data_IF_821145700905
#
_entry.id   IF_821145700905
#
_cell.length_a   1.000
_cell.length_b   1.000
_cell.length_c   1.000
_cell.angle_alpha   90.00
_cell.angle_beta   90.00
_cell.angle_gamma   90.00
#
_symmetry.space_group_name_H-M   'P 1'
#
loop_
_entity.id
_entity.type
_entity.pdbx_description
1 polymer ?
#
# COMPACT_ATOMS: atom_id res chain seq x y z
N UNK A 1 -0.15 15.36 -10.05
CA UNK A 1 0.79 14.85 -11.29
C UNK A 1 2.17 15.38 -10.88
N UNK A 2 2.75 14.32 -10.64
CA UNK A 2 4.99 14.85 -10.50
C UNK A 2 5.07 14.38 -11.56
N UNK A 3 6.32 15.38 -11.94
CA UNK A 3 6.93 15.33 -12.79
C UNK A 3 8.50 14.69 -12.13
N UNK A 4 8.86 13.82 -13.23
CA UNK A 4 10.47 13.52 -12.78
C UNK A 4 11.13 13.03 -13.68
N UNK A 5 12.61 13.49 -13.39
CA UNK A 5 13.76 12.74 -14.61
C UNK A 5 13.76 11.90 -15.03
N UNK A 6 14.02 12.24 -16.25
CA UNK A 6 14.06 10.52 -17.41
C UNK A 6 15.13 9.48 -16.60
N UNK A 7 16.21 9.96 -15.98
CA UNK A 7 17.04 8.98 -14.53
C UNK A 7 16.33 8.11 -14.16
N UNK A 8 15.29 8.86 -13.70
CA UNK A 8 14.20 7.95 -12.14
C UNK A 8 13.11 7.59 -12.91
N UNK A 9 12.70 6.93 -14.18
CA UNK A 9 11.37 6.39 -15.06
C UNK A 9 11.47 4.99 -14.79
N UNK A 10 12.83 4.20 -14.32
CA UNK A 10 12.67 2.87 -13.89
C UNK A 10 12.08 2.78 -12.77
N UNK A 11 12.27 3.69 -11.63
CA UNK A 11 11.95 3.86 -10.47
C UNK A 11 10.75 4.16 -10.44
N UNK A 12 10.21 4.85 -11.29
CA UNK A 12 8.25 5.42 -11.44
C UNK A 12 7.72 4.43 -11.87
N UNK A 13 8.46 3.70 -12.71
CA UNK A 13 8.01 2.11 -13.17
C UNK A 13 7.36 1.06 -11.87
N UNK A 14 8.59 0.56 -11.46
CA UNK A 14 8.95 -0.54 -10.14
C UNK A 14 7.62 0.46 -8.85
N UNK A 15 7.67 1.75 -8.84
CA UNK A 15 6.42 2.25 -7.85
C UNK A 15 4.80 2.49 -8.46
N UNK A 16 4.87 3.23 -9.38
CA UNK A 16 3.35 3.92 -9.41
C UNK A 16 2.94 2.77 -10.92
N UNK A 17 3.48 2.53 -11.77
CA UNK A 17 3.40 1.39 -12.81
C UNK A 17 3.09 -0.39 -12.42
N UNK A 18 4.16 -0.55 -11.16
CA UNK A 18 3.41 -1.93 -10.95
C UNK A 18 2.76 -1.55 -9.48
N UNK A 19 3.23 -0.53 -9.03
CA UNK A 19 2.08 -0.34 -7.34
C UNK A 19 0.81 -1.08 -7.64
N UNK A 20 -0.01 -0.35 -8.59
CA UNK A 20 -1.87 -0.43 -9.14
C UNK A 20 -1.82 -2.55 -8.49
N UNK A 21 -0.90 -2.75 -8.72
CA UNK A 21 -0.96 -4.77 -8.46
C UNK A 21 -0.85 -4.89 -7.05
N UNK A 22 0.10 -4.45 -6.77
CA UNK A 22 0.58 -4.39 -5.09
C UNK A 22 -0.29 -3.91 -4.22
N UNK A 23 -1.27 -2.64 -4.87
CA UNK A 23 -2.86 -2.33 -4.00
C UNK A 23 -3.40 -3.14 -4.08
N UNK A 24 -3.80 -3.92 -4.95
CA UNK A 24 -5.03 -4.80 -5.58
C UNK A 24 -4.60 -5.96 -4.38
N UNK A 25 -3.34 -6.73 -4.47
CA UNK A 25 -2.83 -7.38 -3.46
C UNK A 25 -3.17 -6.71 -1.68
N UNK A 26 -3.59 -6.01 -1.65
CA UNK A 26 -3.75 -5.35 -0.45
C UNK A 26 -5.49 -5.82 -0.06
N UNK A 27 -5.83 -5.25 -1.00
CA UNK A 27 -7.32 -5.36 -1.33
C UNK A 27 -8.15 -6.49 -1.13
N UNK A 28 -7.44 -7.89 -2.06
CA UNK A 28 -7.71 -9.20 -1.86
C UNK A 28 -7.12 -9.67 0.00
N UNK A 29 -6.04 -9.44 0.35
CA UNK A 29 -6.14 -9.83 1.75
C UNK A 29 -6.74 -8.92 2.28
N UNK A 30 -6.83 -7.49 2.41
CA UNK A 30 -8.33 -7.30 3.57
C UNK A 30 -9.35 -7.57 3.39
N UNK A 31 -10.26 -8.13 2.37
CA UNK A 31 -11.20 -9.06 1.86
C UNK A 31 -11.11 -10.24 2.76
N UNK A 32 -10.84 -10.86 2.24
CA UNK A 32 -9.73 -12.22 2.99
C UNK A 32 -10.14 -12.64 4.51
N UNK A 33 -9.16 -11.26 5.57
CA UNK A 33 -9.52 -10.97 6.45
C UNK A 33 -11.14 -10.88 7.03
N UNK A 34 -11.68 -9.90 6.25
CA UNK A 34 -12.85 -8.99 7.14
C UNK A 34 -13.70 -10.36 6.60
N UNK A 35 -13.39 -11.57 5.57
CA UNK A 35 -14.08 -12.35 5.79
C UNK A 35 -14.52 -13.55 6.74
N UNK A 36 -12.70 -13.73 7.24
CA UNK A 36 -12.64 -14.59 7.98
C UNK A 36 -13.10 -13.71 9.04
N UNK A 37 -12.99 -12.95 10.04
CA UNK A 37 -13.09 -12.14 10.93
C UNK A 37 -15.04 -12.01 11.00
N UNK A 38 -15.79 -12.61 9.66
CA UNK A 38 -17.18 -12.65 10.12
C UNK A 38 -18.27 -11.97 9.02
N UNK A 39 -17.31 -10.83 8.37
CA UNK A 39 -18.05 -10.06 7.36
C UNK A 39 -18.86 -10.99 6.17
N UNK A 40 -19.81 -10.90 5.45
CA UNK A 40 -20.08 -11.66 4.22
C UNK A 40 -19.12 -11.22 3.16
N UNK A 41 -18.21 -12.12 2.55
CA UNK A 41 -17.70 -11.62 1.63
C UNK A 41 -17.80 -10.71 0.84
N UNK A 42 -18.85 -9.90 0.08
CA UNK A 42 -19.22 -8.56 -0.43
C UNK A 42 -19.55 -7.36 0.21
N UNK A 43 -19.75 -8.08 1.34
CA UNK A 43 -19.25 -6.98 2.21
C UNK A 43 -18.34 -6.50 2.66
N UNK A 44 -17.13 -7.15 2.78
CA UNK A 44 -15.81 -6.96 3.28
C UNK A 44 -14.98 -6.43 2.35
N UNK A 45 -14.97 -7.18 0.64
CA UNK A 45 -14.30 -6.41 -0.68
C UNK A 45 -15.10 -4.91 -0.32
N UNK A 46 -16.37 -4.25 -0.10
CA UNK A 46 -16.78 -2.88 -0.15
C UNK A 46 -16.42 -2.45 0.77
N UNK A 47 -16.22 -2.69 1.98
CA UNK A 47 -15.12 -1.67 2.89
C UNK A 47 -14.11 -1.64 2.57
N UNK A 48 -12.73 -2.71 1.55
CA UNK A 48 -11.72 -2.78 2.01
C UNK A 48 -11.63 -1.53 0.56
N UNK A 49 -12.20 -1.79 -0.69
CA UNK A 49 -12.11 -0.68 -1.35
C UNK A 49 -12.27 0.68 -0.53
N UNK A 50 -13.42 0.86 -0.08
CA UNK A 50 -13.87 2.37 0.37
C UNK A 50 -12.33 2.72 1.62
N UNK A 51 -11.72 1.73 2.59
CA UNK A 51 -10.75 2.06 3.46
C UNK A 51 -9.69 2.23 2.77
N UNK A 52 -9.73 1.77 1.50
CA UNK A 52 -8.50 2.05 0.40
C UNK A 52 -8.51 3.75 -0.36
N UNK A 53 -9.17 3.70 -0.74
CA UNK A 53 -10.19 5.26 -1.70
C UNK A 53 -9.58 6.20 -0.29
N UNK A 54 -10.56 6.24 0.72
CA UNK A 54 -10.02 7.23 1.83
C UNK A 54 -8.46 7.31 2.63
N UNK A 55 -8.30 6.49 3.07
CA UNK A 55 -7.05 6.47 3.10
C UNK A 55 -6.43 7.25 1.71
N UNK A 56 -5.86 6.71 1.02
CA UNK A 56 -5.29 7.42 -0.51
C UNK A 56 -5.85 8.21 -0.69
N UNK A 57 -6.92 9.19 -1.03
CA UNK A 57 -7.96 10.68 -0.63
C UNK A 57 -7.26 11.34 0.48
N UNK A 58 -6.90 10.92 1.50
CA UNK A 58 -6.60 11.57 2.53
C UNK A 58 -5.13 12.11 2.66
N UNK A 59 -4.30 11.35 2.08
CA UNK A 59 -2.54 11.05 1.96
C UNK A 59 -2.83 12.55 0.96
N UNK A 60 -3.37 12.40 -0.26
CA UNK A 60 -3.19 13.74 -1.25
C UNK A 60 -3.35 15.31 -0.88
N UNK A 61 -4.95 14.93 0.17
CA UNK A 61 -5.84 15.92 0.24
C UNK A 61 -4.97 16.74 1.64
N UNK A 62 -4.04 16.51 2.04
CA UNK A 62 -3.27 16.88 3.44
C UNK A 62 -1.89 16.64 3.03
N UNK A 63 -0.90 17.62 3.76
CA UNK A 63 0.56 17.31 3.76
C UNK A 63 1.36 17.07 4.99
N UNK A 64 -0.07 15.73 5.50
CA UNK A 64 0.83 14.93 7.16
C UNK A 64 1.29 13.38 6.25
N UNK A 65 2.39 13.39 6.99
CA UNK A 65 3.11 11.94 7.12
C UNK A 65 2.60 10.73 7.05
N UNK A 66 2.64 9.74 6.29
CA UNK A 66 2.12 8.51 6.71
C UNK A 66 2.22 8.02 8.69
N UNK A 67 2.83 8.42 9.09
CA UNK A 67 3.27 8.74 10.34
C UNK A 67 1.98 9.11 11.36
N UNK A 68 1.91 10.33 10.63
CA UNK A 68 0.98 11.63 11.46
C UNK A 68 -0.34 10.95 11.12
N UNK A 69 -0.85 10.29 9.83
CA UNK A 69 -2.40 9.89 9.44
C UNK A 69 -1.93 8.49 10.67
N UNK A 70 -1.23 7.38 11.24
CA UNK A 70 -1.23 6.70 12.01
C UNK A 70 -1.92 6.76 13.23
N UNK A 71 -1.23 8.48 13.77
CA UNK A 71 -1.28 8.91 14.92
C UNK A 71 -2.74 9.30 14.94
N UNK A 72 -3.10 9.59 14.10
CA UNK A 72 -4.49 10.14 14.24
C UNK A 72 -5.77 9.14 14.13
N UNK A 73 -5.43 7.88 13.88
CA UNK A 73 -6.45 7.13 13.70
C UNK A 73 -6.17 5.60 14.89
N UNK A 74 -5.27 5.95 15.55
CA UNK A 74 -4.89 5.13 16.69
C UNK A 74 -5.35 5.55 17.71
N UNK A 75 -5.67 4.41 18.98
CA UNK A 75 -5.71 5.04 20.36
C UNK A 75 -4.77 3.89 20.76
N UNK A 76 -4.47 4.38 22.44
CA UNK A 76 -3.64 3.90 23.14
C UNK A 76 -4.62 2.41 23.55
N UNK A 77 -4.13 1.01 22.86
CA UNK A 77 -4.60 -0.04 23.48
C UNK A 77 -5.43 0.17 22.91
N UNK A 78 -6.03 0.07 21.69
CA UNK A 78 -6.97 0.46 20.38
C UNK A 78 -6.58 -0.94 19.36
N UNK A 79 -7.80 -1.31 18.32
CA UNK A 79 -7.59 -2.56 17.47
C UNK A 79 -6.64 -1.63 16.83
N UNK A 80 -6.52 -0.83 16.07
CA UNK A 80 -5.82 -0.30 15.22
C UNK A 80 -4.16 -0.44 15.70
N UNK A 81 -3.92 -0.54 16.61
CA UNK A 81 -2.50 -0.41 16.93
C UNK A 81 -1.85 -2.02 17.41
N UNK A 82 -3.32 -3.08 17.45
CA UNK A 82 -3.40 -4.31 17.97
C UNK A 82 -3.06 -5.15 16.06
N UNK A 83 -3.84 -4.07 15.43
CA UNK A 83 -3.49 -5.10 14.00
C UNK A 83 -2.24 -4.02 13.20
N UNK A 84 -1.32 -3.07 13.59
CA UNK A 84 -0.31 -2.73 13.10
C UNK A 84 1.09 -3.13 13.64
N UNK A 85 0.55 -3.72 14.75
CA UNK A 85 1.89 -4.85 16.02
C UNK A 85 1.96 -6.11 14.98
N UNK A 86 1.23 -6.83 14.14
CA UNK A 86 1.16 -7.86 13.78
C UNK A 86 1.28 -7.38 11.87
N UNK A 87 1.35 -6.52 11.31
CA UNK A 87 1.94 -6.29 9.97
C UNK A 87 3.22 -5.45 10.01
N UNK A 88 3.70 -5.19 11.08
CA UNK A 88 4.91 -4.50 11.56
C UNK A 88 5.97 -5.94 11.71
N UNK A 89 5.56 -7.21 12.36
CA UNK A 89 5.96 -8.24 12.81
C UNK A 89 6.46 -9.37 11.79
N UNK A 90 5.23 -8.64 10.70
CA UNK A 90 5.51 -9.51 9.29
C UNK A 90 6.38 -8.87 8.67
N UNK A 91 6.86 -7.65 8.58
CA UNK A 91 7.84 -7.23 7.52
C UNK A 91 6.90 -6.52 6.51
N UNK A 92 5.62 -6.10 6.51
CA UNK A 92 5.38 -5.39 5.85
C UNK A 92 5.88 -4.66 4.82
N UNK A 93 5.90 -3.36 5.48
CA UNK A 93 6.76 -2.76 4.75
C UNK A 93 7.86 -3.01 4.38
N UNK A 94 8.76 -3.86 4.81
CA UNK A 94 9.81 -4.26 4.27
C UNK A 94 9.72 -4.75 3.10
N UNK A 95 8.30 -6.02 3.10
CA UNK A 95 7.99 -6.25 1.95
C UNK A 95 7.51 -5.49 0.79
N UNK A 96 7.39 -4.34 0.84
CA UNK A 96 6.60 -3.04 -0.25
C UNK A 96 7.78 -2.37 -0.95
N UNK A 97 9.09 -2.36 0.26
CA UNK A 97 10.06 -1.74 0.11
C UNK A 97 11.07 -2.65 -1.30
N UNK A 98 11.19 -3.85 -1.01
CA UNK A 98 11.77 -4.75 -1.48
C UNK A 98 10.86 -5.28 -2.61
N UNK A 99 9.38 -5.07 -2.86
CA UNK A 99 8.72 -5.29 -4.40
C UNK A 99 9.22 -3.81 -5.17
N UNK A 100 8.50 -2.48 -4.67
CA UNK A 100 9.20 -1.40 -5.19
C UNK A 100 10.89 -1.49 -5.93
N UNK A 101 11.89 -2.09 -5.10
CA UNK A 101 13.02 -2.04 -5.60
C UNK A 101 13.77 -3.18 -6.80
N UNK A 102 12.63 -4.45 -6.33
CA UNK A 102 12.68 -5.13 -7.28
C UNK A 102 12.20 -4.85 -8.58
N UNK A 103 10.69 -4.16 -8.60
CA UNK A 103 10.38 -3.98 -10.18
C UNK A 103 11.06 -2.91 -10.55
N UNK A 104 11.82 -2.14 -10.27
CA UNK A 104 12.62 -1.02 -10.48
C UNK A 104 13.95 -1.48 -11.50
N UNK A 105 14.47 -2.42 -10.84
CA UNK A 105 15.37 -3.27 -10.94
C UNK A 105 15.30 -4.20 -12.32
N UNK A 106 14.13 -4.25 -12.26
CA UNK A 106 13.58 -5.23 -13.73
C UNK A 106 12.83 -4.55 -14.63
N UNK A 107 12.67 -3.05 -14.46
CA UNK A 107 12.42 -2.28 -15.19
C UNK A 107 13.83 -1.59 -16.05
N UNK A 108 14.40 -1.30 -15.42
CA UNK A 108 16.09 -0.98 -15.74
C UNK A 108 16.50 -2.01 -16.72
N UNK A 109 16.53 -2.96 -16.71
CA UNK A 109 17.19 -4.12 -17.37
C UNK A 109 16.12 -4.54 -18.16
N UNK A 110 14.63 -3.93 -18.80
CA UNK A 110 14.07 -4.42 -20.15
C UNK A 110 14.54 -2.98 -20.84
N UNK A 111 14.92 -2.01 -20.40
CA UNK A 111 14.95 -0.67 -21.20
C UNK A 111 16.41 -0.63 -21.51
N UNK A 112 17.29 -1.65 -20.85
CA UNK A 112 19.13 -1.82 -21.46
C UNK A 112 18.81 -2.76 -22.43
N UNK A 113 17.93 -3.63 -22.85
CA UNK A 113 17.73 -3.97 -24.03
C UNK A 113 16.86 -3.94 -25.16
N UNK A 114 16.30 -2.92 -25.17
CA UNK A 114 15.57 -1.58 -26.02
C UNK A 114 16.66 -1.06 -27.15
#
# INVERSE_FOLDING_TARGET
VEWVEESAMDAATGLSGSGPAFVFHVLDALTVGGDKAGLPKAVAYRLARQTLQGAARLAIETDLTPNEWIEQVKTPGGTTVEGLTVLEEAGVQEAFVEAVASASRRAAKLSENL
#
